data_IF_989312072961
#
_entry.id   IF_989312072961
#
_cell.length_a   1.000
_cell.length_b   1.000
_cell.length_c   1.000
_cell.angle_alpha   90.00
_cell.angle_beta   90.00
_cell.angle_gamma   90.00
#
_symmetry.space_group_name_H-M   'P 1'
#
loop_
_entity.id
_entity.type
_entity.pdbx_description
1 polymer ?
#
# COMPACT_ATOMS: atom_id res chain seq x y z
N UNK A 1 -11.97 -6.02 22.07
CA UNK A 1 -11.32 -5.40 22.72
C UNK A 1 -9.55 -6.53 21.98
N UNK A 2 -9.73 -7.37 21.39
CA UNK A 2 -8.55 -7.95 21.01
C UNK A 2 -8.74 -7.85 19.37
N UNK A 3 -9.88 -8.38 18.93
CA UNK A 3 -10.23 -8.20 17.40
C UNK A 3 -10.09 -6.30 16.91
N UNK A 4 -10.52 -5.71 17.58
CA UNK A 4 -10.07 -4.21 17.44
C UNK A 4 -8.93 -3.87 17.30
N UNK A 5 -8.06 -4.21 18.58
CA UNK A 5 -6.41 -4.39 18.33
C UNK A 5 -5.71 -5.06 17.77
N UNK A 6 -6.42 -6.45 16.71
CA UNK A 6 -5.78 -6.88 15.44
C UNK A 6 -6.22 -5.91 14.06
N UNK A 7 -7.47 -5.43 14.35
CA UNK A 7 -7.64 -4.44 12.93
C UNK A 7 -6.68 -3.70 13.26
N UNK A 8 -6.49 -3.08 14.38
CA UNK A 8 -5.96 -1.49 14.44
C UNK A 8 -4.11 -1.57 14.05
N UNK A 9 -3.91 -2.75 14.33
CA UNK A 9 -2.36 -3.16 14.22
C UNK A 9 -2.36 -3.81 12.60
N UNK A 10 -3.29 -4.02 12.08
CA UNK A 10 -3.53 -4.51 10.15
C UNK A 10 -3.79 -3.02 9.66
N UNK A 11 -4.63 -1.68 9.98
CA UNK A 11 -4.49 -1.10 9.61
C UNK A 11 -3.21 0.09 9.71
N UNK A 12 -2.40 -0.13 10.84
CA UNK A 12 -0.99 0.29 10.57
C UNK A 12 0.14 0.18 9.79
N UNK A 13 0.10 -1.95 10.20
CA UNK A 13 0.45 -2.56 8.74
C UNK A 13 0.99 -1.66 7.77
N UNK A 14 -0.23 -1.54 7.09
CA UNK A 14 -0.91 -1.58 5.63
C UNK A 14 -0.43 -0.24 5.16
N UNK A 15 -0.88 1.03 6.12
CA UNK A 15 -0.58 2.28 6.02
C UNK A 15 1.64 2.34 5.95
N UNK A 16 1.76 1.40 7.00
CA UNK A 16 3.29 1.55 6.97
C UNK A 16 3.94 0.77 5.43
N UNK A 17 3.62 0.04 5.20
CA UNK A 17 3.77 -0.69 3.61
C UNK A 17 3.51 -0.15 2.65
N UNK A 18 2.56 1.01 2.71
CA UNK A 18 2.39 1.88 1.46
C UNK A 18 2.94 2.98 1.25
N UNK A 19 3.70 3.39 2.39
CA UNK A 19 4.95 4.51 2.89
C UNK A 19 5.90 4.17 2.58
N UNK A 20 6.27 2.77 2.50
CA UNK A 20 7.67 2.40 2.01
C UNK A 20 7.67 2.40 0.50
N UNK A 21 6.29 1.73 0.38
CA UNK A 21 6.44 1.78 -1.43
C UNK A 21 6.27 3.52 -2.23
N UNK A 22 5.84 3.93 -1.51
CA UNK A 22 6.02 5.62 -1.70
C UNK A 22 7.31 5.69 -1.81
N UNK A 23 8.11 5.52 -0.95
CA UNK A 23 9.85 6.18 0.10
C UNK A 23 10.20 5.45 -1.80
N UNK A 24 10.33 4.04 -1.88
CA UNK A 24 10.74 3.66 -3.15
C UNK A 24 10.57 4.26 -4.54
N UNK A 25 9.45 4.54 -4.34
CA UNK A 25 8.66 5.19 -5.92
C UNK A 25 9.22 6.66 -5.86
N UNK A 26 9.74 7.33 -4.65
CA UNK A 26 10.40 8.68 -4.65
C UNK A 26 11.90 8.44 -4.93
N UNK A 27 12.77 7.04 -4.88
CA UNK A 27 14.07 6.71 -4.88
C UNK A 27 14.01 6.45 -7.04
N UNK A 28 12.98 6.29 -7.42
CA UNK A 28 12.90 5.62 -8.55
C UNK A 28 13.01 3.97 -9.35
N UNK A 29 12.86 3.80 -7.61
CA UNK A 29 12.83 1.99 -7.65
C UNK A 29 11.21 1.56 -7.84
N UNK A 30 10.84 1.31 -8.91
CA UNK A 30 9.42 0.70 -9.14
C UNK A 30 9.11 -0.32 -8.81
N UNK A 31 10.42 -1.49 -9.19
CA UNK A 31 9.88 -2.91 -8.20
C UNK A 31 9.56 -2.63 -6.79
N UNK A 32 10.81 -2.46 -6.38
CA UNK A 32 10.46 -2.29 -4.73
C UNK A 32 9.05 -1.56 -4.40
N UNK A 33 8.63 -0.52 -5.01
CA UNK A 33 7.57 0.38 -4.80
C UNK A 33 6.12 -0.42 -5.06
N UNK A 34 6.06 -0.88 -6.21
CA UNK A 34 5.35 -2.43 -6.09
C UNK A 34 5.10 -3.13 -5.32
N UNK A 35 6.65 -3.66 -5.00
CA UNK A 35 6.00 -5.13 -4.09
C UNK A 35 5.62 -4.13 -2.68
N UNK A 36 5.91 -3.27 -2.36
CA UNK A 36 5.68 -2.78 -0.67
C UNK A 36 3.70 -2.48 -0.79
N UNK A 37 3.46 -1.70 -1.99
CA UNK A 37 1.93 -1.27 -2.18
C UNK A 37 1.21 -2.56 -2.56
N UNK A 38 1.65 -3.49 -3.29
CA UNK A 38 0.71 -4.76 -3.47
C UNK A 38 0.49 -5.16 -2.10
N UNK A 39 1.84 -5.56 -1.31
CA UNK A 39 1.39 -6.58 0.32
C UNK A 39 0.39 -5.20 0.90
N UNK A 40 0.52 -4.28 0.83
CA UNK A 40 -0.34 -2.75 1.54
C UNK A 40 -1.43 -3.69 0.97
N UNK A 41 -1.94 -3.42 0.04
CA UNK A 41 -3.27 -3.74 -0.94
C UNK A 41 -3.76 -5.01 -0.26
N UNK A 42 -3.30 -6.21 -0.20
CA UNK A 42 -3.40 -7.12 0.14
C UNK A 42 -4.38 -7.33 1.67
N UNK A 43 -3.55 -6.46 2.55
CA UNK A 43 -4.23 -6.47 4.31
C UNK A 43 -5.45 -5.49 4.19
N UNK A 44 -5.33 -4.57 3.09
CA UNK A 44 -6.62 -3.49 2.86
C UNK A 44 -7.53 -3.87 2.43
N UNK A 45 -7.09 -5.17 1.52
CA UNK A 45 -8.16 -6.05 1.05
C UNK A 45 -9.43 -6.45 1.46
N UNK A 46 -8.35 -7.48 2.47
CA UNK A 46 -8.68 -8.32 3.41
C UNK A 46 -9.49 -7.98 4.68
N UNK A 47 -9.22 -6.81 5.20
CA UNK A 47 -10.02 -6.17 6.41
C UNK A 47 -10.83 -4.87 6.12
N UNK A 48 -11.21 -5.05 4.46
CA UNK A 48 -11.42 -3.72 4.25
C UNK A 48 -11.22 -2.52 4.14
N UNK A 49 -10.63 -2.19 4.15
CA UNK A 49 -9.73 -0.77 4.01
C UNK A 49 -9.88 0.22 3.44
N UNK A 50 -10.77 0.71 3.52
CA UNK A 50 -11.22 1.41 1.63
C UNK A 50 -10.89 2.48 1.86
N UNK A 51 -10.68 3.06 2.66
CA UNK A 51 -9.87 4.38 2.27
C UNK A 51 -8.02 3.97 1.54
N UNK A 52 -7.35 2.96 2.22
CA UNK A 52 -6.48 2.34 2.29
C UNK A 52 -6.26 2.00 0.41
N UNK A 53 -7.41 1.29 0.90
CA UNK A 53 -7.50 0.42 -0.77
C UNK A 53 -7.49 1.52 -2.22
N UNK A 54 -8.26 2.58 -1.66
CA UNK A 54 -8.51 3.63 -3.07
C UNK A 54 -7.01 4.52 -2.88
N UNK A 55 -6.09 5.03 -1.89
CA UNK A 55 -5.23 5.28 -1.92
C UNK A 55 -3.79 4.79 -2.20
N UNK A 56 -3.92 3.19 -2.44
CA UNK A 56 -2.72 2.12 -2.72
C UNK A 56 -3.05 2.26 -4.22
N UNK A 57 -3.99 1.74 -4.76
CA UNK A 57 -4.66 1.99 -5.74
C UNK A 57 -4.40 3.00 -7.11
N UNK A 58 -4.40 4.32 -6.25
CA UNK A 58 -3.89 5.77 -7.16
C UNK A 58 -2.28 5.40 -7.39
N UNK A 59 -2.06 5.20 -6.33
CA UNK A 59 0.09 5.47 -6.51
C UNK A 59 0.48 4.08 -7.19
N UNK A 60 -0.31 2.55 -7.14
CA UNK A 60 0.09 1.82 -8.43
C UNK A 60 -0.20 1.86 -9.63
N UNK A 61 -1.27 2.68 -10.14
CA UNK A 61 -1.63 3.39 -11.31
C UNK A 61 -0.66 4.24 -11.65
N UNK A 62 -0.27 5.16 -10.94
CA UNK A 62 1.25 6.51 -11.10
C UNK A 62 2.01 5.39 -11.78
N UNK A 63 2.79 4.41 -11.10
CA UNK A 63 3.82 3.81 -11.13
C UNK A 63 3.93 3.23 -12.53
N UNK A 64 2.77 2.82 -12.80
CA UNK A 64 2.49 1.87 -13.94
C UNK A 64 2.54 2.86 -15.11
N UNK A 65 1.77 4.36 -15.11
CA UNK A 65 1.57 5.23 -16.21
C UNK A 65 3.08 5.44 -16.24
N UNK A 66 3.73 5.89 -15.24
CA UNK A 66 5.17 6.39 -15.56
C UNK A 66 5.92 5.13 -16.07
N UNK A 67 5.78 3.84 -16.00
CA UNK A 67 6.92 2.96 -16.24
C UNK A 67 6.50 2.65 -18.26
N UNK A 68 5.68 3.33 -18.65
CA UNK A 68 5.00 2.87 -19.99
C UNK A 68 5.27 4.36 -21.28
N UNK A 69 6.11 5.65 -20.54
CA UNK A 69 6.74 6.09 -21.02
C UNK A 69 8.14 5.90 -21.91
#
# INVERSE_FOLDING_TARGET
MEIDKEIGYKQGEAAALGNIGLIYRSKGDADNALKYLKQALEIAKKYKFKFLEKKIKFSLDEIKNKNSQ
#
